data_IF_526273821015
#
_entry.id   IF_526273821015
#
_cell.length_a   1.000
_cell.length_b   1.000
_cell.length_c   1.000
_cell.angle_alpha   90.00
_cell.angle_beta   90.00
_cell.angle_gamma   90.00
#
_symmetry.space_group_name_H-M   'P 1'
#
loop_
_entity.id
_entity.type
_entity.pdbx_description
1 polymer ?
#
# COMPACT_ATOMS: atom_id res chain seq x y z
N UNK A 1 16.71 9.36 -55.72
CA UNK A 1 16.05 8.62 -54.59
C UNK A 1 16.97 7.84 -53.99
N UNK A 2 17.23 7.76 -52.79
CA UNK A 2 16.63 7.52 -51.88
C UNK A 2 17.58 8.27 -50.45
N UNK A 3 17.06 9.02 -49.81
CA UNK A 3 17.71 9.74 -48.56
C UNK A 3 16.30 9.83 -47.48
N UNK A 4 15.13 9.23 -47.43
CA UNK A 4 14.18 9.18 -47.09
C UNK A 4 13.30 7.63 -46.38
N UNK A 5 14.42 6.70 -45.26
CA UNK A 5 14.11 6.00 -44.88
C UNK A 5 14.93 5.65 -43.46
N UNK A 6 15.73 7.00 -42.94
CA UNK A 6 16.23 6.45 -41.86
C UNK A 6 15.45 7.51 -40.51
N UNK A 7 14.69 8.28 -40.80
CA UNK A 7 14.34 9.19 -40.20
C UNK A 7 12.55 8.14 -39.44
N UNK A 8 12.13 7.34 -40.14
CA UNK A 8 11.34 6.58 -39.54
C UNK A 8 11.02 6.10 -38.29
N UNK A 9 12.06 5.65 -37.67
CA UNK A 9 12.29 4.59 -36.62
C UNK A 9 12.85 5.19 -35.45
N UNK A 10 12.75 6.46 -35.75
CA UNK A 10 13.34 7.18 -34.41
C UNK A 10 12.03 8.01 -33.70
N UNK A 11 11.03 7.98 -34.06
CA UNK A 11 9.85 8.36 -33.75
C UNK A 11 8.53 7.18 -32.98
N UNK A 12 9.17 6.07 -33.00
CA UNK A 12 8.31 4.87 -32.51
C UNK A 12 8.84 4.97 -31.16
N UNK A 13 9.81 5.24 -30.27
CA UNK A 13 10.34 5.51 -29.21
C UNK A 13 9.26 6.06 -27.93
N UNK A 14 8.70 7.14 -28.29
CA UNK A 14 8.26 8.13 -27.19
C UNK A 14 6.41 7.59 -26.80
N UNK A 15 6.02 6.40 -26.92
CA UNK A 15 5.16 5.99 -26.80
C UNK A 15 4.66 5.14 -25.75
N UNK A 16 5.60 4.72 -24.81
CA UNK A 16 5.34 4.00 -23.64
C UNK A 16 5.65 4.63 -22.30
N UNK A 17 6.07 5.83 -22.18
CA UNK A 17 6.02 6.08 -21.14
C UNK A 17 4.47 6.08 -20.40
N UNK A 18 4.43 5.19 -19.67
CA UNK A 18 3.10 4.72 -18.77
C UNK A 18 3.29 5.45 -17.30
N UNK A 19 2.67 6.70 -17.45
CA UNK A 19 2.93 7.57 -16.24
C UNK A 19 1.98 7.16 -15.14
N UNK A 20 2.85 6.33 -14.29
CA UNK A 20 2.36 5.98 -13.11
C UNK A 20 1.72 6.38 -12.48
N UNK A 21 0.13 6.42 -12.37
CA UNK A 21 -0.97 7.01 -11.61
C UNK A 21 -0.50 7.25 -10.12
N UNK A 22 0.07 8.10 -9.66
CA UNK A 22 0.46 9.27 -8.46
C UNK A 22 -1.16 9.50 -7.79
N UNK A 23 -1.41 9.21 -6.75
CA UNK A 23 -2.46 10.18 -5.75
C UNK A 23 -1.88 10.67 -4.62
N UNK A 24 -2.54 11.98 -4.62
CA UNK A 24 -2.08 12.67 -3.14
C UNK A 24 -3.43 12.82 -2.43
N UNK A 25 -3.00 12.85 -1.18
CA UNK A 25 -3.90 13.57 -0.44
C UNK A 25 -3.23 14.36 0.28
N UNK A 26 -3.56 15.63 0.36
CA UNK A 26 -2.84 16.71 1.32
C UNK A 26 -4.06 17.52 2.75
N UNK A 27 -3.48 17.34 3.50
CA UNK A 27 -3.33 17.87 5.13
C UNK A 27 -4.84 17.29 5.25
N UNK A 28 -4.91 15.89 5.44
CA UNK A 28 -6.02 14.69 6.14
C UNK A 28 -5.28 14.52 7.66
N UNK A 29 -6.65 14.74 8.16
CA UNK A 29 -6.83 14.40 9.54
C UNK A 29 -6.51 13.02 9.66
N UNK A 30 -5.79 12.81 11.19
CA UNK A 30 -5.63 10.97 11.96
C UNK A 30 -6.35 11.50 12.77
N UNK A 31 -7.54 10.32 12.68
CA UNK A 31 -8.26 10.49 13.69
C UNK A 31 -7.91 8.71 14.75
N UNK A 32 -7.34 8.43 14.15
CA UNK A 32 -7.30 7.09 15.10
C UNK A 32 -7.36 5.35 14.15
N UNK A 33 -6.97 4.68 14.75
CA UNK A 33 -7.22 3.06 14.09
C UNK A 33 -7.84 2.42 14.72
N UNK A 34 -8.40 1.13 13.89
CA UNK A 34 -8.75 -0.47 14.76
C UNK A 34 -8.62 -1.27 14.06
N UNK A 35 -8.43 -2.68 14.72
CA UNK A 35 -8.11 -4.08 14.52
C UNK A 35 -9.52 -4.35 13.76
N UNK A 36 -9.31 -5.68 12.66
CA UNK A 36 -10.37 -6.17 12.07
C UNK A 36 -10.09 -7.56 11.74
N UNK A 37 -10.72 -8.36 11.93
CA UNK A 37 -9.96 -9.57 10.98
C UNK A 37 -9.83 -9.57 9.48
N UNK A 38 -8.81 -10.82 8.92
CA UNK A 38 -8.82 -10.75 7.55
C UNK A 38 -8.91 -12.04 7.34
N UNK A 39 -9.25 -12.57 5.78
CA UNK A 39 -9.46 -13.80 5.38
C UNK A 39 -7.91 -14.76 5.34
N UNK A 40 -7.31 -14.18 6.15
CA UNK A 40 -6.22 -15.16 6.78
C UNK A 40 -5.45 -15.14 8.21
N UNK A 41 -5.73 -15.90 9.30
CA UNK A 41 -6.06 -16.17 10.54
C UNK A 41 -4.34 -15.33 10.99
N UNK A 42 -3.19 -15.25 10.05
CA UNK A 42 -1.85 -15.47 10.69
C UNK A 42 -2.11 -13.34 10.11
N UNK A 43 -3.03 -12.69 9.78
CA UNK A 43 -3.01 -11.32 9.33
C UNK A 43 -3.98 -10.79 9.72
N UNK A 44 -4.14 -9.40 10.45
CA UNK A 44 -4.99 -8.35 10.84
C UNK A 44 -5.06 -7.19 9.88
N UNK A 45 -6.28 -6.47 10.35
CA UNK A 45 -6.14 -5.46 9.09
C UNK A 45 -6.14 -4.36 10.00
N UNK A 46 -5.54 -3.77 10.07
CA UNK A 46 -5.25 -2.31 10.86
C UNK A 46 -5.56 -1.12 10.05
N UNK A 47 -6.81 -0.79 10.01
CA UNK A 47 -7.56 -0.09 9.35
C UNK A 47 -7.55 1.29 10.18
N UNK A 48 -6.34 2.46 9.68
CA UNK A 48 -6.40 4.04 10.01
C UNK A 48 -7.43 4.75 9.52
N UNK A 49 -7.86 5.84 10.48
CA UNK A 49 -9.14 6.39 9.64
C UNK A 49 -8.52 7.73 9.57
N UNK A 50 -8.88 8.34 8.36
CA UNK A 50 -8.47 10.05 8.38
C UNK A 50 -9.92 10.75 7.84
N UNK A 51 -9.62 12.00 7.87
CA UNK A 51 -10.69 12.73 7.88
C UNK A 51 -10.43 13.39 6.55
N UNK A 52 -10.77 14.18 5.31
CA UNK A 52 -10.50 14.99 4.43
C UNK A 52 -11.58 15.47 4.44
N UNK A 53 -11.91 17.14 5.21
CA UNK A 53 -12.85 17.47 5.33
C UNK A 53 -14.15 17.19 5.79
N UNK A 54 -15.06 16.82 5.41
CA UNK A 54 -15.91 16.22 6.10
C UNK A 54 -16.16 14.37 6.04
N UNK A 55 -15.07 14.15 4.99
CA UNK A 55 -15.42 12.63 4.17
C UNK A 55 -13.91 11.76 4.71
N UNK A 56 -14.54 10.78 5.44
CA UNK A 56 -13.68 9.87 6.01
C UNK A 56 -12.89 8.95 4.92
N UNK A 57 -11.27 9.13 5.15
CA UNK A 57 -10.96 8.34 4.35
C UNK A 57 -10.19 6.63 5.09
N UNK A 58 -10.22 5.92 4.40
CA UNK A 58 -9.44 4.59 5.38
C UNK A 58 -8.52 3.90 4.24
N UNK A 59 -6.90 3.71 5.45
CA UNK A 59 -5.99 3.08 4.99
C UNK A 59 -5.89 2.02 5.16
N UNK A 60 -6.27 0.71 4.85
CA UNK A 60 -6.08 -0.61 5.47
C UNK A 60 -4.40 -1.49 5.19
N UNK A 61 -4.02 -1.33 6.53
CA UNK A 61 -2.65 -2.26 6.36
C UNK A 61 -3.02 -3.63 6.90
N UNK A 62 -2.19 -4.78 5.73
CA UNK A 62 -1.94 -6.25 6.42
C UNK A 62 -0.76 -6.52 7.37
N UNK A 63 -1.36 -6.71 8.39
CA UNK A 63 -0.38 -6.52 9.11
C UNK A 63 -0.22 -7.80 10.23
N UNK A 64 1.01 -8.97 10.14
CA UNK A 64 1.30 -10.04 10.82
C UNK A 64 0.49 -10.31 12.11
N UNK A 65 0.02 -11.37 12.27
CA UNK A 65 -0.60 -11.55 13.51
C UNK A 65 -0.24 -13.01 14.10
N UNK A 66 0.51 -12.92 15.03
CA UNK A 66 0.80 -14.54 16.03
C UNK A 66 -0.22 -14.54 16.88
N UNK A 67 -0.99 -16.06 16.35
CA UNK A 67 -2.16 -16.13 17.02
C UNK A 67 -1.91 -16.94 18.49
N UNK A 68 -0.84 -17.57 18.24
CA UNK A 68 -0.29 -18.41 19.17
C UNK A 68 0.04 -17.96 20.49
N UNK A 69 0.71 -16.64 20.42
CA UNK A 69 1.43 -15.98 21.44
C UNK A 69 0.41 -14.53 21.14
N UNK A 70 -1.10 -14.47 20.51
CA UNK A 70 -1.63 -13.52 20.45
C UNK A 70 -1.33 -11.94 20.42
N UNK A 71 -0.14 -12.04 19.37
CA UNK A 71 0.61 -10.93 19.27
C UNK A 71 0.23 -9.95 17.68
N UNK A 72 0.48 -8.49 17.87
CA UNK A 72 0.33 -8.27 16.75
C UNK A 72 2.03 -7.28 16.69
N UNK A 73 2.41 -8.07 14.95
CA UNK A 73 3.64 -7.70 14.96
C UNK A 73 3.67 -6.36 14.14
N UNK A 74 3.21 -5.06 14.87
CA UNK A 74 2.79 -3.77 14.18
C UNK A 74 4.16 -2.68 13.98
N UNK A 75 4.86 -2.44 13.33
CA UNK A 75 5.87 -1.66 13.26
C UNK A 75 5.70 -0.13 13.16
N UNK A 76 4.32 0.08 12.47
CA UNK A 76 3.55 1.29 11.75
C UNK A 76 3.79 1.25 10.19
N UNK A 77 3.42 2.91 9.90
CA UNK A 77 3.17 3.11 8.54
C UNK A 77 4.18 3.45 8.14
N UNK A 78 4.94 3.76 6.89
CA UNK A 78 6.10 4.38 6.12
C UNK A 78 7.01 4.35 7.33
N UNK A 79 8.16 3.43 7.15
CA UNK A 79 9.21 3.16 7.62
C UNK A 79 8.70 3.63 9.23
N UNK A 80 7.79 2.41 9.54
CA UNK A 80 7.99 2.48 11.38
C UNK A 80 7.57 3.68 11.95
N UNK A 81 6.94 4.68 11.41
CA UNK A 81 5.96 5.71 11.70
C UNK A 81 4.72 5.62 12.66
N UNK A 82 4.77 5.87 13.72
CA UNK A 82 3.24 5.45 14.49
C UNK A 82 2.98 7.27 14.07
N UNK A 83 1.77 7.12 13.75
CA UNK A 83 0.99 8.95 13.65
C UNK A 83 -0.09 9.28 14.58
N UNK A 84 0.58 10.42 15.26
CA UNK A 84 -0.48 11.07 16.02
C UNK A 84 -1.70 11.66 16.05
N UNK A 85 -2.82 10.88 16.66
CA UNK A 85 -4.35 11.48 16.28
C UNK A 85 -4.54 12.91 16.02
N UNK A 86 -5.15 13.38 15.96
CA UNK A 86 -5.76 15.21 15.33
C UNK A 86 -4.45 15.84 14.64
N UNK A 87 -3.51 15.34 14.26
CA UNK A 87 -2.43 15.76 13.46
C UNK A 87 -2.92 15.71 12.24
N UNK A 88 -2.43 16.48 11.14
CA UNK A 88 -2.69 16.37 9.71
C UNK A 88 -1.42 15.77 8.88
N UNK A 89 -1.94 15.56 7.94
CA UNK A 89 -0.81 14.11 7.32
C UNK A 89 -1.02 14.35 5.96
N UNK A 90 -0.35 14.63 4.93
CA UNK A 90 0.05 14.60 3.11
C UNK A 90 0.49 13.07 3.22
N UNK A 91 -0.09 12.51 2.10
CA UNK A 91 0.49 11.33 1.56
C UNK A 91 0.60 11.91 -0.18
N UNK A 92 1.73 10.45 -0.38
CA UNK A 92 2.03 10.52 -2.09
C UNK A 92 1.92 8.97 -2.47
N UNK A 93 0.96 8.44 -3.08
CA UNK A 93 0.81 7.07 -2.63
C UNK A 93 0.54 6.96 -4.67
N UNK A 94 1.71 5.72 -4.58
CA UNK A 94 1.81 5.43 -6.21
C UNK A 94 1.22 3.87 -6.20
N UNK A 95 -0.03 4.09 -7.16
CA UNK A 95 -0.88 1.95 -7.28
C UNK A 95 0.47 1.56 -8.19
N UNK A 96 0.37 -0.06 -7.04
CA UNK A 96 1.70 -1.03 -7.63
C UNK A 96 0.44 -1.86 -8.19
N UNK A 97 1.28 -2.91 -8.70
CA UNK A 97 0.94 -4.33 -8.78
C UNK A 97 1.43 -5.70 -8.06
N UNK A 98 0.09 -6.31 -7.73
CA UNK A 98 1.01 -7.29 -6.55
C UNK A 98 2.38 -7.90 -7.21
N UNK A 99 2.04 -8.27 -8.44
CA UNK A 99 3.71 -8.59 -8.68
C UNK A 99 5.29 -8.00 -8.28
N UNK A 100 5.10 -6.50 -8.10
CA UNK A 100 5.61 -5.67 -7.54
C UNK A 100 6.15 -5.72 -5.90
N UNK A 101 5.05 -6.56 -5.16
CA UNK A 101 6.00 -6.81 -4.03
C UNK A 101 6.80 -8.11 -3.91
N UNK A 102 7.92 -8.33 -3.35
CA UNK A 102 8.37 -9.15 -3.39
C UNK A 102 7.74 -10.48 -2.71
N UNK A 103 8.07 -11.60 -3.29
CA UNK A 103 7.85 -12.79 -2.96
C UNK A 103 8.33 -13.31 -1.32
N UNK A 104 9.41 -12.58 -1.44
CA UNK A 104 10.63 -12.94 -0.04
C UNK A 104 9.38 -12.14 0.93
N UNK A 105 9.00 -11.05 0.86
CA UNK A 105 7.85 -10.31 2.00
C UNK A 105 6.84 -11.01 1.87
N UNK A 106 6.40 -12.40 1.77
CA UNK A 106 5.38 -13.26 2.76
C UNK A 106 4.07 -12.60 3.02
N UNK A 107 3.55 -11.38 1.93
CA UNK A 107 2.90 -10.66 2.39
C UNK A 107 1.35 -11.30 2.47
N UNK A 108 0.22 -10.71 3.45
CA UNK A 108 -1.31 -10.96 2.75
C UNK A 108 -1.54 -10.78 1.17
N UNK A 109 -1.20 -9.77 0.33
CA UNK A 109 -1.24 -9.15 -0.47
C UNK A 109 -0.99 -10.42 -1.93
N UNK A 110 0.08 -11.35 -1.29
CA UNK A 110 0.63 -12.02 -2.13
C UNK A 110 0.15 -13.51 -2.29
N UNK A 111 -0.26 -13.66 -0.73
CA UNK A 111 -0.55 -14.84 -0.52
C UNK A 111 -2.68 -14.98 -0.87
N UNK A 112 -3.32 -14.05 -0.42
CA UNK A 112 -4.73 -13.50 -0.34
C UNK A 112 -5.28 -12.39 -1.17
N UNK A 113 -4.38 -12.07 -2.31
CA UNK A 113 -4.86 -11.26 -3.52
C UNK A 113 -4.92 -11.80 -5.03
N UNK A 114 -5.86 -11.59 -5.52
CA UNK A 114 -6.01 -12.17 -7.22
C UNK A 114 -6.26 -10.70 -7.94
N UNK A 115 -5.45 -10.33 -8.74
CA UNK A 115 -6.13 -9.38 -10.27
C UNK A 115 -6.66 -9.37 -10.73
N UNK A 116 -7.77 -8.22 -10.71
CA UNK A 116 -8.74 -7.74 -11.44
C UNK A 116 -8.24 -7.62 -12.66
N UNK A 117 -8.67 -8.12 -13.97
CA UNK A 117 -7.94 -8.63 -15.06
C UNK A 117 -8.18 -6.98 -16.31
N UNK A 118 -8.61 -5.67 -15.38
CA UNK A 118 -8.30 -4.55 -16.00
C UNK A 118 -7.37 -3.88 -15.87
N UNK A 119 -7.32 -4.05 -13.91
CA UNK A 119 -6.32 -2.45 -13.25
C UNK A 119 -4.95 -3.55 -12.80
N UNK A 120 -3.86 -2.76 -12.97
CA UNK A 120 -2.98 -3.07 -12.06
C UNK A 120 -2.65 -3.37 -10.84
N UNK A 121 -3.64 -2.61 -10.07
CA UNK A 121 -3.90 -2.10 -8.35
C UNK A 121 -5.00 -2.47 -7.77
N UNK A 122 -6.30 -2.86 -8.78
CA UNK A 122 -6.76 -3.35 -7.73
C UNK A 122 -7.24 -5.29 -7.97
N UNK A 123 -7.45 -5.55 -6.76
CA UNK A 123 -7.50 -6.88 -6.25
C UNK A 123 -8.99 -7.46 -6.12
N UNK A 124 -8.84 -8.60 -5.86
CA UNK A 124 -9.91 -9.24 -4.93
C UNK A 124 -9.47 -10.10 -3.78
N UNK A 125 -9.85 -10.32 -2.70
CA UNK A 125 -9.28 -10.89 -1.38
C UNK A 125 -10.09 -12.39 -1.99
N UNK A 126 -8.93 -13.43 -1.41
CA UNK A 126 -9.19 -15.32 -1.67
C UNK A 126 -9.04 -15.78 -0.12
N UNK A 127 -9.56 -16.57 0.42
CA UNK A 127 -9.42 -16.99 1.45
C UNK A 127 -8.20 -18.36 1.29
N UNK A 128 -7.72 -17.83 2.17
CA UNK A 128 -6.31 -18.84 2.23
C UNK A 128 -5.20 -18.69 2.81
N UNK A 129 -5.52 -19.51 4.52
CA UNK A 129 -4.61 -19.37 5.39
C UNK A 129 -3.13 -19.57 5.23
N UNK A 130 -2.29 -19.63 5.97
CA UNK A 130 -0.83 -19.61 5.78
C UNK A 130 -0.26 -19.93 7.29
N UNK A 131 0.88 -20.16 7.82
CA UNK A 131 1.45 -20.33 9.22
C UNK A 131 2.36 -18.88 9.12
N UNK A 132 2.49 -18.41 10.28
CA UNK A 132 3.10 -17.14 10.85
C UNK A 132 4.63 -17.61 9.89
N UNK A 133 4.76 -16.60 9.19
CA UNK A 133 6.71 -16.45 8.83
C UNK A 133 6.16 -15.13 7.99
N UNK A 134 7.11 -14.48 9.12
CA UNK A 134 7.17 -12.49 8.95
C UNK A 134 8.24 -12.47 8.27
N UNK A 135 8.27 -11.78 7.13
CA UNK A 135 9.49 -11.18 6.51
C UNK A 135 9.46 -10.03 6.09
N UNK A 136 9.85 -8.79 6.05
CA UNK A 136 10.19 -7.39 4.91
C UNK A 136 8.71 -6.57 6.49
N UNK A 137 8.59 -5.09 5.47
CA UNK A 137 7.82 -4.08 5.74
C UNK A 137 6.77 -4.07 5.12
N UNK A 138 5.56 -4.24 6.22
CA UNK A 138 4.40 -3.88 5.35
C UNK A 138 3.58 -2.67 5.50
N UNK A 139 3.96 -1.71 6.50
CA UNK A 139 3.31 -0.48 6.73
C UNK A 139 3.72 0.28 5.30
N UNK A 140 4.28 0.57 4.50
CA UNK A 140 4.72 1.09 3.57
C UNK A 140 3.59 0.25 2.34
N UNK A 141 2.57 -0.53 2.39
CA UNK A 141 1.85 -1.26 1.46
C UNK A 141 0.26 -0.77 2.12
N UNK A 142 -0.77 0.29 1.75
CA UNK A 142 -1.66 0.02 2.06
C UNK A 142 -3.05 0.47 0.85
N UNK A 143 -3.71 -0.72 1.46
CA UNK A 143 -5.20 -0.90 0.63
C UNK A 143 -6.30 0.25 0.52
N UNK A 144 -7.23 0.92 0.34
CA UNK A 144 -7.64 2.02 -0.32
C UNK A 144 -8.86 1.33 -1.70
N UNK A 145 -10.13 0.80 -0.61
CA UNK A 145 -10.97 0.21 -1.00
C UNK A 145 -10.76 -0.82 -2.38
N UNK A 146 -9.76 -1.88 -1.63
CA UNK A 146 -9.21 -2.95 -2.64
C UNK A 146 -8.45 -2.84 -4.00
N UNK A 147 -7.79 -1.12 -3.80
CA UNK A 147 -6.87 -0.85 -4.59
C UNK A 147 -5.63 -1.08 -3.93
N UNK A 148 -4.62 -1.66 -3.82
CA UNK A 148 -3.02 -1.50 -3.90
C UNK A 148 -2.28 -0.64 -4.01
N UNK A 149 -1.95 0.21 -3.08
CA UNK A 149 -0.86 1.08 -3.17
C UNK A 149 0.28 1.12 -2.22
N UNK A 150 1.15 1.82 -2.69
CA UNK A 150 2.82 1.73 -2.03
C UNK A 150 3.03 3.47 -1.75
N UNK A 151 2.80 4.17 -0.45
CA UNK A 151 2.70 4.78 0.20
C UNK A 151 4.86 5.43 -0.19
N UNK A 152 4.73 6.40 -1.31
CA UNK A 152 5.92 7.19 -1.56
C UNK A 152 6.74 7.99 -0.97
N UNK A 153 5.86 9.58 -0.06
CA UNK A 153 5.70 9.91 0.74
C UNK A 153 4.61 10.24 1.81
N UNK A 154 5.36 10.61 3.07
CA UNK A 154 4.48 11.41 3.87
C UNK A 154 5.24 12.31 4.70
N UNK A 155 4.55 13.38 4.92
CA UNK A 155 4.69 14.48 5.79
C UNK A 155 3.61 15.17 6.75
N UNK A 156 4.08 15.32 7.96
CA UNK A 156 5.12 15.20 7.95
C UNK A 156 5.63 14.29 8.79
N UNK A 157 7.35 14.25 8.38
CA UNK A 157 8.04 12.93 9.10
C UNK A 157 7.97 13.34 10.30
N UNK A 158 8.25 14.43 10.87
CA UNK A 158 8.85 14.78 12.28
C UNK A 158 7.66 14.58 13.32
N UNK A 159 6.67 14.02 13.15
CA UNK A 159 5.33 14.17 14.10
C UNK A 159 5.35 12.10 13.83
N UNK A 160 6.50 11.61 13.13
CA UNK A 160 6.45 10.14 13.81
C UNK A 160 6.85 9.46 14.81
N UNK A 161 6.83 8.91 15.84
CA UNK A 161 7.10 7.99 16.68
C UNK A 161 7.92 6.72 15.96
N UNK A 162 8.96 6.37 15.61
CA UNK A 162 9.85 5.57 15.94
C UNK A 162 9.62 4.60 16.77
N UNK A 163 9.43 3.41 17.07
CA UNK A 163 9.53 2.69 18.45
C UNK A 163 11.01 2.29 18.45
N UNK A 164 11.69 2.48 19.35
CA UNK A 164 12.87 1.68 19.35
C UNK A 164 12.73 -0.03 19.82
#
# INVERSE_FOLDING_TARGET
MTKILFFSIIIFCLFACKAQKIIKYENIKYEGFSYQATLNDSFVNKRLVFLKGTDSVFFNIKIPYDASVRNINDPGIFYNCTLRKDSLYSFELKKIPLSSISEEYNSYYKTNAKFKSKSKSKFIEVIKNTDYQYKGIYGMFVDINHELLMINKMVPAKDCIFQH
#
